data_IF_583502311216
#
_entry.id   IF_583502311216
#
_cell.length_a   1.000
_cell.length_b   1.000
_cell.length_c   1.000
_cell.angle_alpha   90.00
_cell.angle_beta   90.00
_cell.angle_gamma   90.00
#
_symmetry.space_group_name_H-M   'P 1'
#
loop_
_entity.id
_entity.type
_entity.pdbx_description
1 polymer ?
#
# COMPACT_ATOMS: atom_id res chain seq x y z
N UNK A 1 -56.17 13.44 -66.27
CA UNK A 1 -55.10 13.10 -65.36
C UNK A 1 -53.70 13.59 -66.01
N UNK A 2 -54.01 15.24 -66.36
CA UNK A 2 -52.71 15.97 -66.83
C UNK A 2 -53.26 17.09 -65.78
N UNK A 3 -51.75 17.29 -65.02
CA UNK A 3 -51.51 18.27 -64.11
C UNK A 3 -51.41 16.81 -62.80
N UNK A 4 -50.15 16.99 -62.26
CA UNK A 4 -49.25 17.57 -61.56
C UNK A 4 -47.56 17.41 -61.95
N UNK A 5 -47.44 17.48 -63.06
CA UNK A 5 -45.68 17.09 -63.06
C UNK A 5 -44.81 18.87 -63.10
N UNK A 6 -45.66 19.39 -61.96
CA UNK A 6 -45.43 20.75 -61.77
C UNK A 6 -44.30 20.64 -60.11
N UNK A 7 -44.36 19.41 -59.52
CA UNK A 7 -43.68 18.75 -58.61
C UNK A 7 -42.43 18.98 -58.01
N UNK A 8 -41.57 19.16 -59.52
CA UNK A 8 -39.97 19.08 -59.22
C UNK A 8 -39.18 20.66 -59.79
N UNK A 9 -39.62 21.53 -60.25
CA UNK A 9 -39.12 23.08 -60.61
C UNK A 9 -38.97 24.20 -59.47
N UNK A 10 -40.26 23.96 -58.83
CA UNK A 10 -40.05 25.05 -57.41
C UNK A 10 -39.23 25.14 -56.53
N UNK A 11 -38.28 23.41 -56.68
CA UNK A 11 -37.06 23.27 -55.60
C UNK A 11 -35.71 24.36 -55.25
N UNK A 12 -36.18 26.09 -56.11
CA UNK A 12 -34.51 26.48 -56.35
C UNK A 12 -34.88 27.81 -55.53
N UNK A 13 -35.65 28.57 -54.95
CA UNK A 13 -35.79 29.43 -54.31
C UNK A 13 -36.59 29.87 -52.68
N UNK A 14 -36.15 29.45 -51.82
CA UNK A 14 -36.55 29.64 -50.85
C UNK A 14 -35.47 29.28 -49.46
N UNK A 15 -34.57 29.57 -49.07
CA UNK A 15 -33.65 29.42 -47.95
C UNK A 15 -33.79 30.84 -47.58
N UNK A 16 -34.45 31.56 -47.16
CA UNK A 16 -34.30 33.08 -46.62
C UNK A 16 -34.09 32.30 -45.12
N UNK A 17 -33.22 32.85 -44.53
CA UNK A 17 -32.44 33.28 -43.06
C UNK A 17 -33.82 32.97 -42.10
N UNK A 18 -33.51 32.21 -40.83
CA UNK A 18 -34.37 31.80 -39.90
C UNK A 18 -33.19 32.58 -38.60
N UNK A 19 -34.08 33.62 -37.79
CA UNK A 19 -33.62 34.14 -36.78
C UNK A 19 -33.20 32.95 -35.71
N UNK A 20 -31.27 33.43 -35.28
CA UNK A 20 -30.97 32.33 -34.09
C UNK A 20 -31.67 32.94 -33.04
N UNK A 21 -32.23 31.77 -32.68
CA UNK A 21 -32.64 31.30 -31.13
C UNK A 21 -31.41 31.39 -30.54
N UNK A 22 -31.04 33.11 -29.25
CA UNK A 22 -30.60 32.53 -28.43
C UNK A 22 -30.17 31.04 -27.68
N UNK A 23 -29.46 30.72 -27.58
CA UNK A 23 -29.57 29.38 -26.48
C UNK A 23 -28.77 30.38 -25.33
N UNK A 24 -29.85 29.59 -24.17
CA UNK A 24 -28.67 30.15 -22.85
C UNK A 24 -27.91 29.24 -22.72
N UNK A 25 -26.40 29.89 -22.30
CA UNK A 25 -25.63 29.33 -21.96
C UNK A 25 -25.81 28.13 -21.15
N UNK A 26 -25.73 27.03 -20.97
CA UNK A 26 -25.84 25.46 -20.64
C UNK A 26 -24.55 25.63 -19.66
N UNK A 27 -25.34 25.62 -18.25
CA UNK A 27 -24.48 25.69 -16.89
C UNK A 27 -22.99 24.60 -17.42
N UNK A 28 -21.94 25.01 -17.58
CA UNK A 28 -20.78 24.29 -17.17
C UNK A 28 -20.80 23.47 -15.99
N UNK A 29 -20.97 21.91 -16.59
CA UNK A 29 -20.94 21.18 -15.89
C UNK A 29 -20.10 21.13 -15.12
N UNK A 30 -19.93 21.37 -13.60
CA UNK A 30 -18.84 21.24 -13.01
C UNK A 30 -18.05 20.28 -13.14
N UNK A 31 -16.45 20.11 -14.07
CA UNK A 31 -15.57 19.18 -13.70
C UNK A 31 -15.39 19.15 -12.58
N UNK A 32 -15.60 17.61 -12.03
CA UNK A 32 -15.57 17.10 -10.26
C UNK A 32 -13.95 17.85 -9.82
N UNK A 33 -13.24 18.41 -9.56
CA UNK A 33 -12.13 18.89 -9.29
C UNK A 33 -11.68 17.56 -8.65
N UNK A 34 -10.54 17.30 -9.43
CA UNK A 34 -9.58 16.30 -9.38
C UNK A 34 -8.57 16.75 -7.82
N UNK A 35 -8.84 15.50 -7.30
CA UNK A 35 -8.43 15.38 -5.86
C UNK A 35 -7.09 16.38 -5.64
N UNK A 36 -7.11 17.45 -4.63
CA UNK A 36 -5.81 18.09 -4.76
C UNK A 36 -4.45 16.90 -4.34
N UNK A 37 -3.65 16.61 -5.33
CA UNK A 37 -2.68 15.79 -4.76
C UNK A 37 -2.14 16.47 -3.43
N UNK A 38 -2.70 15.81 -2.37
CA UNK A 38 -1.92 16.27 -1.05
C UNK A 38 -0.25 16.72 -1.04
N UNK A 39 0.60 15.23 -1.65
CA UNK A 39 2.33 15.87 -1.99
C UNK A 39 2.37 16.12 -3.02
N UNK A 40 2.90 17.21 -3.46
CA UNK A 40 3.50 17.29 -4.76
C UNK A 40 4.64 16.70 -5.29
N UNK A 41 4.17 15.20 -6.05
CA UNK A 41 5.01 14.50 -6.53
C UNK A 41 6.03 14.91 -7.58
N UNK A 42 5.59 15.79 -8.46
CA UNK A 42 6.28 16.93 -8.97
C UNK A 42 7.79 17.37 -9.23
N UNK A 43 7.39 18.09 -7.14
CA UNK A 43 8.27 18.41 -6.39
C UNK A 43 9.61 17.57 -6.34
N UNK A 44 9.44 15.92 -6.68
CA UNK A 44 10.44 14.68 -6.25
C UNK A 44 11.15 14.34 -7.64
N UNK A 45 10.83 14.80 -8.62
CA UNK A 45 11.72 14.64 -9.54
C UNK A 45 10.61 14.80 -10.95
N UNK A 46 10.69 15.79 -11.84
CA UNK A 46 11.32 15.96 -13.68
C UNK A 46 12.28 15.54 -13.92
N UNK A 47 12.77 14.46 -13.93
CA UNK A 47 13.89 14.21 -14.76
C UNK A 47 13.56 12.41 -15.11
N UNK A 48 13.55 12.67 -16.88
CA UNK A 48 13.38 11.67 -17.69
C UNK A 48 11.97 10.83 -18.05
N UNK A 49 12.13 11.03 -18.94
CA UNK A 49 10.27 10.23 -19.81
C UNK A 49 10.56 9.12 -20.05
N UNK A 50 10.27 8.23 -18.82
CA UNK A 50 10.06 7.05 -18.43
C UNK A 50 9.10 6.60 -18.86
N UNK A 51 8.83 5.33 -20.47
CA UNK A 51 7.70 5.06 -20.36
C UNK A 51 6.90 3.34 -19.75
N UNK A 52 6.03 3.41 -19.18
CA UNK A 52 5.56 2.71 -18.01
C UNK A 52 4.84 1.80 -18.70
N UNK A 53 4.87 1.45 -19.72
CA UNK A 53 4.10 0.69 -20.78
C UNK A 53 3.87 -1.11 -20.39
N UNK A 54 4.98 -1.39 -20.55
CA UNK A 54 5.10 -2.86 -20.84
C UNK A 54 6.15 -3.51 -20.02
N UNK A 55 6.33 -3.67 -18.80
CA UNK A 55 7.21 -4.44 -17.73
C UNK A 55 6.09 -5.18 -17.24
N UNK A 56 5.48 -6.31 -17.57
CA UNK A 56 4.73 -7.22 -16.64
C UNK A 56 6.08 -8.12 -16.28
N UNK A 57 6.36 -7.47 -14.33
CA UNK A 57 7.52 -7.91 -13.73
C UNK A 57 7.56 -9.07 -13.60
N UNK A 58 7.96 -10.40 -14.38
CA UNK A 58 8.18 -11.74 -14.20
C UNK A 58 9.50 -11.87 -13.36
N UNK A 59 9.26 -12.32 -12.33
CA UNK A 59 10.27 -12.60 -11.86
C UNK A 59 11.36 -13.22 -12.19
N UNK A 60 12.49 -12.58 -12.28
CA UNK A 60 13.76 -13.23 -12.90
C UNK A 60 14.82 -13.55 -11.95
N UNK A 61 15.17 -15.37 -12.02
CA UNK A 61 15.98 -15.64 -11.29
C UNK A 61 17.44 -15.43 -11.79
N UNK A 62 18.04 -15.07 -10.81
CA UNK A 62 19.26 -14.27 -11.46
C UNK A 62 20.23 -15.96 -10.68
N UNK A 63 21.03 -16.18 -12.44
CA UNK A 63 21.66 -16.94 -12.57
C UNK A 63 22.78 -16.50 -13.19
N UNK A 64 24.13 -16.03 -12.62
CA UNK A 64 25.44 -15.77 -12.91
C UNK A 64 25.99 -16.61 -12.98
N UNK A 65 26.27 -16.95 -14.33
CA UNK A 65 27.37 -18.05 -14.98
C UNK A 65 27.95 -17.58 -15.77
N UNK A 66 29.01 -16.43 -16.01
CA UNK A 66 29.82 -16.62 -17.13
C UNK A 66 31.46 -16.98 -16.29
N UNK A 67 32.39 -17.63 -17.43
CA UNK A 67 33.47 -17.23 -17.35
C UNK A 67 34.25 -18.54 -18.03
N UNK A 68 35.37 -18.10 -18.95
CA UNK A 68 35.60 -18.95 -20.23
C UNK A 68 36.55 -20.34 -20.58
N UNK A 69 36.09 -21.28 -21.02
CA UNK A 69 37.09 -22.06 -21.69
C UNK A 69 38.39 -22.78 -21.25
N UNK A 70 38.98 -23.81 -20.78
CA UNK A 70 40.07 -24.31 -20.26
C UNK A 70 39.52 -26.32 -20.68
N UNK A 71 39.95 -26.92 -21.54
CA UNK A 71 40.17 -27.86 -22.06
C UNK A 71 40.85 -29.18 -20.73
N UNK A 72 39.71 -29.98 -20.22
CA UNK A 72 40.17 -31.30 -19.44
C UNK A 72 38.96 -32.78 -19.54
N UNK A 73 39.37 -33.30 -19.97
CA UNK A 73 37.81 -34.63 -20.33
C UNK A 73 38.18 -35.40 -18.94
N UNK A 74 37.08 -35.34 -18.15
CA UNK A 74 37.11 -36.13 -16.93
C UNK A 74 35.56 -36.44 -16.63
N UNK A 75 35.63 -37.89 -17.22
CA UNK A 75 34.04 -38.65 -16.81
C UNK A 75 33.57 -38.38 -15.48
N UNK A 76 33.22 -37.41 -15.22
CA UNK A 76 32.11 -37.50 -14.15
C UNK A 76 30.88 -38.51 -13.92
N UNK A 77 30.66 -39.10 -13.38
CA UNK A 77 29.59 -40.03 -13.02
C UNK A 77 28.62 -39.91 -12.40
N UNK A 78 27.23 -39.10 -13.60
CA UNK A 78 25.86 -38.96 -12.95
C UNK A 78 25.46 -39.13 -11.77
N UNK A 79 25.23 -39.08 -10.27
CA UNK A 79 25.18 -39.12 -9.59
C UNK A 79 23.14 -38.65 -9.77
N UNK A 80 22.39 -39.80 -9.86
CA UNK A 80 20.63 -39.58 -9.70
C UNK A 80 20.62 -38.50 -8.55
N UNK A 81 20.23 -37.66 -8.67
CA UNK A 81 19.72 -36.32 -8.13
C UNK A 81 18.15 -36.58 -7.07
N UNK A 82 18.02 -36.77 -5.41
CA UNK A 82 17.39 -37.72 -4.88
C UNK A 82 16.44 -36.29 -4.91
N UNK A 83 15.12 -36.90 -5.56
CA UNK A 83 14.17 -35.49 -5.67
C UNK A 83 13.77 -35.05 -4.18
N UNK A 84 14.24 -34.06 -3.81
CA UNK A 84 13.77 -33.30 -2.42
C UNK A 84 12.23 -32.74 -2.29
N UNK A 85 11.64 -33.53 -1.44
CA UNK A 85 10.56 -32.91 -1.15
C UNK A 85 10.04 -31.65 -1.17
N UNK A 86 9.18 -31.09 -1.91
CA UNK A 86 8.90 -29.37 -1.48
C UNK A 86 8.02 -29.24 -0.05
N UNK A 87 8.88 -29.28 0.90
CA UNK A 87 8.29 -28.64 2.14
C UNK A 87 8.45 -27.10 2.11
N UNK A 88 7.51 -26.24 1.98
CA UNK A 88 7.85 -24.66 2.53
C UNK A 88 9.19 -24.19 3.50
N UNK A 89 9.90 -23.97 3.26
CA UNK A 89 11.55 -24.01 3.94
C UNK A 89 10.95 -23.43 5.03
N UNK A 90 10.68 -23.58 6.49
CA UNK A 90 10.97 -22.91 7.70
C UNK A 90 12.21 -21.53 7.20
N UNK A 91 11.25 -20.72 7.66
CA UNK A 91 12.32 -19.06 8.38
C UNK A 91 13.03 -19.04 9.14
N UNK A 92 14.66 -19.00 8.82
CA UNK A 92 15.52 -18.90 9.86
C UNK A 92 14.90 -18.42 11.25
N UNK A 93 15.85 -19.37 11.99
CA UNK A 93 15.28 -18.78 13.46
C UNK A 93 16.30 -17.84 13.83
N UNK A 94 15.74 -16.73 14.55
CA UNK A 94 16.50 -15.13 14.28
C UNK A 94 17.60 -15.10 15.76
N UNK A 95 18.18 -14.58 16.24
CA UNK A 95 18.97 -14.26 17.58
C UNK A 95 18.29 -13.66 18.11
N UNK A 96 17.94 -14.05 20.07
CA UNK A 96 17.07 -14.05 20.84
C UNK A 96 17.49 -12.19 21.22
N UNK A 97 18.06 -11.36 20.65
CA UNK A 97 18.21 -9.68 20.82
C UNK A 97 17.16 -9.67 19.54
N UNK A 98 16.90 -10.44 18.54
CA UNK A 98 16.10 -9.67 17.32
C UNK A 98 14.75 -10.19 17.93
N UNK A 99 14.19 -11.05 18.34
CA UNK A 99 12.92 -11.08 19.22
C UNK A 99 12.50 -10.62 19.97
N UNK A 100 13.74 -9.74 20.68
CA UNK A 100 13.40 -9.18 21.96
C UNK A 100 13.08 -7.75 20.97
N UNK A 101 13.45 -7.02 20.32
CA UNK A 101 13.53 -6.34 19.81
C UNK A 101 12.03 -5.99 18.93
N UNK A 102 12.04 -7.44 18.04
CA UNK A 102 10.04 -7.40 17.56
C UNK A 102 9.25 -7.03 18.84
N UNK A 103 9.51 -8.01 19.74
CA UNK A 103 8.51 -7.92 20.75
C UNK A 103 8.32 -6.29 21.56
N UNK A 104 9.47 -5.71 21.61
CA UNK A 104 9.81 -4.19 22.22
C UNK A 104 8.91 -3.24 21.07
N UNK A 105 9.30 -3.20 19.64
CA UNK A 105 8.60 -2.36 18.67
C UNK A 105 7.28 -2.52 18.77
N UNK A 106 7.04 -4.08 18.55
CA UNK A 106 5.33 -4.24 18.83
C UNK A 106 4.37 -3.82 19.67
N UNK A 107 4.87 -3.78 21.10
CA UNK A 107 4.95 -3.44 22.49
C UNK A 107 4.53 -2.31 22.15
N UNK A 108 5.21 -1.17 21.54
CA UNK A 108 5.45 0.26 22.12
C UNK A 108 4.32 0.71 20.28
N UNK A 109 4.06 0.34 19.37
CA UNK A 109 3.43 1.01 18.60
C UNK A 109 1.88 0.56 19.64
N UNK A 110 1.83 -0.91 20.12
CA UNK A 110 0.42 -1.45 20.54
C UNK A 110 -0.25 -0.31 21.74
N UNK A 111 0.73 0.12 22.52
CA UNK A 111 0.65 0.72 23.48
C UNK A 111 0.41 2.56 22.87
N UNK A 112 1.16 2.85 21.89
CA UNK A 112 0.59 4.46 21.56
C UNK A 112 -0.52 4.12 20.97
N UNK A 113 -1.06 3.60 20.04
CA UNK A 113 -2.07 3.18 19.33
C UNK A 113 -3.33 3.44 20.76
N UNK A 114 -3.28 2.19 21.41
CA UNK A 114 -4.45 2.14 22.71
C UNK A 114 -4.14 3.85 23.38
N UNK A 115 -3.07 4.64 24.13
CA UNK A 115 -2.96 5.88 24.49
C UNK A 115 -3.53 7.06 23.37
N UNK A 116 -3.82 6.62 21.81
CA UNK A 116 -4.13 7.87 21.59
C UNK A 116 -5.29 7.62 21.42
N UNK A 117 -6.05 6.20 21.25
CA UNK A 117 -7.39 5.91 21.30
C UNK A 117 -8.16 6.25 22.92
N UNK A 118 -7.42 6.23 23.56
CA UNK A 118 -7.44 6.70 24.70
C UNK A 118 -7.81 8.42 25.43
N UNK A 119 -6.44 8.75 24.38
CA UNK A 119 -6.97 10.15 24.78
C UNK A 119 -7.79 11.00 23.85
N UNK A 120 -8.72 10.59 23.01
CA UNK A 120 -9.33 11.43 21.64
C UNK A 120 -10.96 10.81 22.04
N UNK A 121 -11.03 9.71 22.89
CA UNK A 121 -12.62 9.02 23.56
C UNK A 121 -12.37 9.61 24.43
N UNK A 122 -13.54 10.46 24.49
CA UNK A 122 -13.77 11.18 25.95
C UNK A 122 -14.74 9.99 26.65
N UNK A 123 -14.08 9.05 27.44
CA UNK A 123 -14.46 8.19 28.07
C UNK A 123 -16.05 8.49 28.92
N UNK A 124 -17.13 8.25 28.24
CA UNK A 124 -18.33 8.07 29.24
C UNK A 124 -18.38 6.71 29.39
N UNK A 125 -18.05 6.32 30.52
CA UNK A 125 -18.45 5.14 31.39
C UNK A 125 -16.82 4.06 31.26
N UNK A 126 -16.90 3.48 32.54
CA UNK A 126 -15.56 2.77 33.16
C UNK A 126 -16.53 0.99 32.89
N UNK A 127 -15.71 0.61 31.54
CA UNK A 127 -15.28 -0.54 31.56
C UNK A 127 -14.48 -0.98 30.55
N UNK A 128 -13.66 -2.24 30.74
CA UNK A 128 -12.58 -2.81 30.35
C UNK A 128 -12.39 -3.06 28.80
N UNK A 129 -10.91 -2.78 28.72
CA UNK A 129 -10.00 -2.19 27.43
C UNK A 129 -10.14 -3.74 26.18
N UNK A 130 -10.72 -3.31 25.14
CA UNK A 130 -10.66 -4.05 23.77
C UNK A 130 -10.70 -3.25 22.82
N UNK A 131 -9.47 -3.11 21.96
CA UNK A 131 -9.43 -2.43 21.16
C UNK A 131 -10.28 -1.92 19.81
N UNK A 132 -10.83 -3.15 19.02
CA UNK A 132 -11.76 -3.41 18.06
C UNK A 132 -12.93 -3.29 18.61
N UNK A 133 -13.42 -3.33 19.94
CA UNK A 133 -15.16 -3.37 20.08
C UNK A 133 -15.28 -2.15 20.83
N UNK A 134 -14.01 -0.90 20.80
CA UNK A 134 -14.20 0.55 21.60
C UNK A 134 -14.74 0.99 20.52
N UNK A 135 -14.04 0.86 18.78
CA UNK A 135 -13.90 2.18 17.44
C UNK A 135 -16.30 1.51 16.97
N UNK A 136 -16.61 0.58 17.45
CA UNK A 136 -17.68 0.46 16.58
C UNK A 136 -19.13 1.80 16.89
N UNK A 137 -18.79 2.48 18.28
CA UNK A 137 -19.65 3.05 18.46
C UNK A 137 -19.61 4.24 18.41
N UNK A 138 -18.43 5.22 17.92
CA UNK A 138 -17.66 6.34 17.84
C UNK A 138 -18.59 6.69 16.94
N UNK A 139 -18.76 8.49 17.17
CA UNK A 139 -19.68 9.70 16.41
C UNK A 139 -18.10 9.77 15.36
N UNK A 140 -18.97 10.40 14.29
CA UNK A 140 -18.04 10.63 13.36
C UNK A 140 -16.98 11.91 13.57
N UNK A 141 -17.46 12.24 14.75
CA UNK A 141 -16.32 13.76 14.86
C UNK A 141 -15.20 12.90 15.91
N UNK A 142 -15.74 11.94 16.57
CA UNK A 142 -14.71 10.99 17.47
C UNK A 142 -13.49 10.83 16.33
N UNK A 143 -14.30 9.97 14.96
CA UNK A 143 -13.48 9.13 13.91
C UNK A 143 -12.59 10.31 13.60
N UNK A 144 -13.03 11.60 13.26
CA UNK A 144 -12.46 12.10 12.91
C UNK A 144 -10.95 12.82 13.69
N UNK A 145 -11.10 13.26 15.10
CA UNK A 145 -10.15 13.37 15.89
C UNK A 145 -9.12 12.45 16.12
N UNK A 146 -9.79 11.14 15.80
CA UNK A 146 -8.59 9.98 16.23
C UNK A 146 -7.65 9.80 14.90
N UNK A 147 -8.56 9.73 13.80
CA UNK A 147 -7.84 9.78 12.79
C UNK A 147 -6.86 10.99 12.41
N UNK A 148 -7.09 12.34 12.80
CA UNK A 148 -5.78 12.93 12.81
C UNK A 148 -5.03 13.21 13.96
N UNK A 149 -5.09 12.33 15.01
CA UNK A 149 -4.52 12.03 16.28
C UNK A 149 -3.34 11.02 15.67
N UNK A 150 -3.65 9.72 14.82
CA UNK A 150 -3.25 9.07 15.06
C UNK A 150 -2.18 9.25 13.91
N UNK A 151 -2.87 9.96 12.95
CA UNK A 151 -1.83 9.87 11.19
C UNK A 151 -2.25 11.92 10.90
N UNK A 152 -2.54 12.40 11.32
CA UNK A 152 -2.35 13.83 11.69
C UNK A 152 -3.43 14.52 10.44
N UNK A 153 -2.96 15.86 9.86
CA UNK A 153 -3.72 16.75 9.98
C UNK A 153 -4.44 16.56 8.68
N UNK A 154 -3.55 15.65 7.78
CA UNK A 154 -3.83 15.53 6.05
C UNK A 154 -4.62 14.70 5.61
N UNK A 155 -5.04 13.70 6.53
CA UNK A 155 -5.94 12.81 6.43
C UNK A 155 -7.08 13.85 5.79
N UNK A 156 -7.61 13.14 4.46
CA UNK A 156 -8.33 14.09 3.54
C UNK A 156 -9.39 12.89 3.01
N UNK A 157 -10.57 12.17 3.34
CA UNK A 157 -11.46 11.60 2.88
C UNK A 157 -12.45 11.74 2.01
N UNK A 158 -12.92 11.34 0.62
CA UNK A 158 -13.09 12.00 -0.60
C UNK A 158 -14.58 11.81 -0.30
N UNK A 159 -15.28 13.04 -0.82
CA UNK A 159 -16.82 13.35 -0.93
C UNK A 159 -17.59 11.44 -0.37
N UNK A 160 -18.28 11.18 0.12
CA UNK A 160 -19.31 10.05 0.15
C UNK A 160 -18.69 9.11 1.34
N UNK A 161 -17.36 9.75 1.72
CA UNK A 161 -16.54 8.50 2.96
C UNK A 161 -17.02 8.98 3.93
N UNK A 162 -17.64 8.56 4.90
CA UNK A 162 -17.57 8.89 6.53
C UNK A 162 -16.07 8.25 7.24
N UNK A 163 -16.14 9.28 7.88
CA UNK A 163 -15.24 9.31 8.92
C UNK A 163 -14.42 8.44 9.30
N UNK A 164 -16.17 7.64 9.80
CA UNK A 164 -16.05 6.03 10.79
C UNK A 164 -15.85 4.88 9.66
N UNK A 165 -15.71 5.21 8.41
CA UNK A 165 -15.54 3.83 7.28
C UNK A 165 -13.84 3.97 6.90
N UNK A 166 -13.44 5.62 7.28
CA UNK A 166 -11.82 6.04 7.00
C UNK A 166 -11.28 5.50 8.10
N UNK A 167 -11.85 6.10 8.98
CA UNK A 167 -10.72 5.42 10.22
C UNK A 167 -10.88 3.84 10.09
N UNK A 168 -11.95 3.21 10.62
CA UNK A 168 -12.07 1.56 10.76
C UNK A 168 -11.35 0.46 9.76
N UNK A 169 -11.42 0.87 8.60
CA UNK A 169 -10.48 0.57 7.46
C UNK A 169 -9.19 0.36 7.41
N UNK A 170 -8.37 1.49 7.85
CA UNK A 170 -6.76 1.51 8.51
C UNK A 170 -6.60 1.35 9.43
N UNK A 171 -7.41 0.90 10.86
CA UNK A 171 -7.20 0.62 11.79
C UNK A 171 -6.35 -1.17 11.88
N UNK A 172 -5.12 -1.58 12.77
CA UNK A 172 -4.85 -2.58 12.38
C UNK A 172 -5.56 -3.82 13.09
N UNK A 173 -5.82 -5.10 12.88
CA UNK A 173 -6.31 -6.10 13.35
C UNK A 173 -5.15 -7.13 13.88
N UNK A 174 -3.90 -7.37 14.04
CA UNK A 174 -3.56 -8.18 13.74
C UNK A 174 -3.46 -9.57 15.06
N UNK A 175 -3.15 -10.72 14.52
CA UNK A 175 -3.01 -11.42 15.29
C UNK A 175 -2.50 -11.27 16.98
N UNK A 176 -3.46 -11.65 17.90
CA UNK A 176 -3.25 -11.58 19.29
C UNK A 176 -1.76 -12.47 19.78
N UNK A 177 -1.51 -12.81 19.00
CA UNK A 177 -0.16 -14.56 19.12
C UNK A 177 0.66 -13.71 18.64
N UNK A 178 1.26 -12.79 18.16
CA UNK A 178 2.27 -12.09 17.54
C UNK A 178 3.47 -11.45 19.03
N UNK A 179 4.68 -11.67 19.10
CA UNK A 179 5.18 -12.08 17.45
C UNK A 179 5.32 -13.21 17.62
N UNK A 180 5.77 -13.82 16.29
CA UNK A 180 6.21 -15.53 16.22
C UNK A 180 7.87 -15.31 16.57
N UNK A 181 7.65 -16.81 16.53
CA UNK A 181 9.65 -17.16 16.79
C UNK A 181 10.10 -16.37 16.14
N UNK A 182 9.55 -16.46 14.45
CA UNK A 182 10.79 -15.60 13.65
C UNK A 182 10.84 -14.57 13.43
N UNK A 183 10.72 -13.91 14.26
CA UNK A 183 10.56 -12.62 14.53
C UNK A 183 10.47 -11.67 13.22
N UNK A 184 9.29 -11.81 12.06
CA UNK A 184 9.88 -11.49 10.77
C UNK A 184 9.52 -9.76 10.61
N UNK A 185 10.17 -9.25 10.06
CA UNK A 185 10.43 -7.23 9.80
C UNK A 185 8.97 -7.04 10.07
N UNK A 186 8.37 -7.21 9.24
CA UNK A 186 6.97 -6.87 9.29
C UNK A 186 6.16 -7.04 10.95
N UNK A 187 6.46 -8.14 11.30
CA UNK A 187 5.37 -7.85 12.57
C UNK A 187 5.70 -6.91 13.35
N UNK A 188 7.11 -6.38 13.40
CA UNK A 188 7.05 -4.99 14.09
C UNK A 188 6.02 -3.95 13.95
N UNK A 189 5.25 -3.67 12.84
CA UNK A 189 4.52 -2.70 12.63
C UNK A 189 3.08 -3.17 12.25
N UNK A 190 2.89 -4.20 12.72
CA UNK A 190 1.43 -5.00 12.60
C UNK A 190 0.55 -4.03 13.14
N UNK A 191 0.97 -3.57 14.20
CA UNK A 191 -0.03 -2.59 14.51
C UNK A 191 -0.30 -1.37 13.52
N UNK A 192 0.53 -1.23 13.19
CA UNK A 192 0.49 0.18 11.78
C UNK A 192 0.68 0.21 10.68
N UNK A 193 -0.36 -0.08 10.13
CA UNK A 193 -0.69 -0.74 8.68
C UNK A 193 0.45 0.41 7.95
N UNK A 194 0.10 1.80 7.78
CA UNK A 194 0.75 2.77 7.24
C UNK A 194 2.63 2.28 7.09
N UNK A 195 2.76 2.16 8.66
CA UNK A 195 4.23 1.65 8.83
C UNK A 195 4.98 0.83 8.17
N UNK A 196 3.94 -0.39 8.38
CA UNK A 196 4.07 -1.55 7.94
C UNK A 196 4.37 -1.63 6.30
N UNK A 197 3.44 -0.95 5.63
CA UNK A 197 3.41 -0.63 3.68
C UNK A 197 4.66 -0.08 3.60
N UNK A 198 4.57 1.53 4.28
CA UNK A 198 6.12 2.01 3.97
C UNK A 198 7.68 0.60 4.05
N UNK A 199 7.44 0.26 5.07
CA UNK A 199 8.32 -0.66 5.74
C UNK A 199 8.69 -2.18 4.41
N UNK A 200 7.32 -2.24 4.05
CA UNK A 200 7.56 -3.60 3.04
C UNK A 200 8.44 -2.60 1.66
N UNK A 201 7.92 -1.33 1.46
CA UNK A 201 8.25 -1.07 -0.02
C UNK A 201 9.66 -0.49 0.38
N UNK A 202 10.16 -0.32 1.70
CA UNK A 202 11.52 0.30 1.62
C UNK A 202 12.20 -1.31 1.81
N UNK A 203 11.97 -2.21 2.11
CA UNK A 203 12.48 -3.86 2.10
C UNK A 203 12.51 -4.63 1.05
N UNK A 204 11.96 -3.98 0.10
CA UNK A 204 11.73 -4.67 -1.38
C UNK A 204 13.35 -5.09 -2.23
N UNK A 205 13.40 -5.61 -2.75
CA UNK A 205 14.62 -6.18 -3.44
C UNK A 205 16.05 -5.52 -2.60
N UNK A 206 16.07 -5.97 -1.10
CA UNK A 206 17.23 -5.51 -0.55
C UNK A 206 17.50 -6.87 0.43
N UNK A 207 19.11 -7.23 0.57
CA UNK A 207 19.06 -8.75 1.30
C UNK A 207 19.80 -7.87 2.31
N UNK A 208 20.47 -6.87 2.22
CA UNK A 208 20.97 -6.65 3.86
C UNK A 208 19.95 -6.54 4.66
N UNK A 209 19.82 -6.78 6.01
CA UNK A 209 19.52 -6.70 7.34
C UNK A 209 18.90 -5.68 7.44
N UNK A 210 20.75 -5.32 7.81
CA UNK A 210 21.45 -3.81 8.43
C UNK A 210 20.89 -2.69 8.05
N UNK A 211 20.86 -2.74 6.36
CA UNK A 211 20.61 -1.55 5.24
C UNK A 211 18.93 -1.22 5.52
N UNK A 212 18.34 -2.00 5.77
CA UNK A 212 16.83 -1.94 5.57
C UNK A 212 16.49 -1.23 6.86
N UNK A 213 17.02 -2.24 8.39
CA UNK A 213 17.10 -1.65 9.49
C UNK A 213 16.97 0.13 9.49
N UNK A 214 18.28 0.52 9.33
CA UNK A 214 19.00 1.58 9.71
C UNK A 214 17.92 2.58 8.39
N UNK A 215 17.81 2.36 6.77
CA UNK A 215 16.81 3.02 6.49
C UNK A 215 15.52 2.95 6.84
N UNK A 216 14.58 2.37 7.30
CA UNK A 216 13.65 1.96 7.73
C UNK A 216 13.20 2.87 9.26
N UNK A 217 14.02 2.72 10.04
CA UNK A 217 14.33 3.62 11.08
C UNK A 217 14.82 5.13 11.20
N UNK A 218 15.65 5.37 10.04
CA UNK A 218 16.29 6.49 9.45
C UNK A 218 14.85 7.32 9.40
N UNK A 219 13.87 6.82 8.10
CA UNK A 219 12.56 7.07 8.08
C UNK A 219 11.31 6.97 8.69
N UNK A 220 11.58 6.68 9.97
CA UNK A 220 10.14 7.25 10.85
C UNK A 220 10.43 7.60 11.86
N UNK A 221 12.14 7.79 12.22
CA UNK A 221 12.47 8.85 12.81
C UNK A 221 12.15 10.26 12.10
N UNK A 222 12.35 10.71 10.27
CA UNK A 222 11.88 11.91 9.74
C UNK A 222 10.28 12.06 9.84
N UNK A 223 9.82 10.87 9.51
CA UNK A 223 8.19 11.38 9.55
C UNK A 223 7.50 9.88 10.29
N UNK A 224 7.26 10.10 11.49
CA UNK A 224 6.70 9.34 12.52
C UNK A 224 4.81 9.16 12.37
N UNK A 225 4.59 10.61 11.40
CA UNK A 225 3.34 10.08 11.01
C UNK A 225 2.75 10.09 9.41
N UNK A 226 2.07 9.26 8.63
CA UNK A 226 1.73 10.11 7.65
C UNK A 226 1.77 11.21 6.97
N UNK A 227 0.86 12.47 7.77
CA UNK A 227 0.81 13.86 7.34
C UNK A 227 2.34 14.43 7.41
N UNK A 228 3.18 13.72 8.25
CA UNK A 228 4.44 14.92 8.24
C UNK A 228 5.46 14.35 6.97
N UNK A 229 4.90 13.90 6.32
CA UNK A 229 5.41 12.84 4.46
C UNK A 229 5.54 14.65 4.07
N UNK A 230 4.15 15.39 3.69
CA UNK A 230 3.99 16.42 3.31
C UNK A 230 5.24 17.75 3.38
N UNK A 231 5.54 17.86 4.68
CA UNK A 231 6.78 18.01 5.45
C UNK A 231 8.19 17.96 4.97
N UNK A 232 8.50 16.77 4.33
CA UNK A 232 10.29 16.32 4.19
C UNK A 232 10.32 16.89 3.09
N UNK A 233 11.60 16.98 3.67
CA UNK A 233 12.85 17.62 2.18
C UNK A 233 13.17 16.49 1.64
N UNK A 234 12.83 16.96 0.53
CA UNK A 234 13.19 14.94 -0.73
C UNK A 234 14.68 15.03 -0.66
N UNK A 235 15.77 15.81 -0.52
CA UNK A 235 16.71 15.58 -0.58
C UNK A 235 17.52 14.42 0.48
N UNK A 236 16.73 14.86 1.64
CA UNK A 236 17.34 14.14 2.94
C UNK A 236 16.18 13.13 2.85
N UNK A 237 15.22 12.47 2.47
CA UNK A 237 14.79 11.45 2.03
C UNK A 237 15.56 10.55 1.33
N UNK A 238 15.88 11.12 0.24
CA UNK A 238 16.82 10.32 -0.96
C UNK A 238 18.16 10.17 0.03
N UNK A 239 18.93 10.88 0.69
CA UNK A 239 19.60 10.80 1.20
C UNK A 239 19.87 9.62 2.17
N UNK A 240 18.64 9.51 2.97
CA UNK A 240 18.52 8.64 4.33
C UNK A 240 17.80 6.81 3.56
N UNK A 241 17.42 6.99 2.32
CA UNK A 241 17.50 5.58 1.44
C UNK A 241 18.38 5.61 0.95
N UNK A 242 19.17 5.91 0.58
CA UNK A 242 20.38 5.89 -0.78
C UNK A 242 20.89 4.30 -0.64
N UNK A 243 21.07 3.93 0.48
CA UNK A 243 21.53 2.72 0.58
C UNK A 243 21.11 1.37 0.17
N UNK A 244 19.83 1.77 0.08
CA UNK A 244 18.71 0.64 -0.48
C UNK A 244 18.91 0.93 -2.22
N UNK A 245 19.46 1.57 -2.73
CA UNK A 245 19.30 1.63 -4.20
C UNK A 245 17.84 1.99 -4.76
N UNK A 246 17.69 2.04 -6.09
CA UNK A 246 16.47 2.52 -6.52
C UNK A 246 15.76 4.17 -5.55
N UNK A 247 16.31 5.07 -5.20
CA UNK A 247 16.30 5.93 -4.64
C UNK A 247 15.02 6.76 -4.89
N UNK A 248 15.01 6.76 -6.03
CA UNK A 248 14.01 7.85 -6.52
C UNK A 248 12.05 7.43 -6.63
N UNK A 249 12.36 5.67 -7.56
CA UNK A 249 11.70 4.73 -7.30
C UNK A 249 11.24 4.54 -5.81
N UNK A 250 11.87 4.35 -4.83
CA UNK A 250 10.85 4.48 -3.38
C UNK A 250 10.58 5.25 -2.72
N UNK A 251 10.81 6.43 -3.30
CA UNK A 251 10.32 8.09 -2.49
C UNK A 251 9.02 8.15 -3.56
N UNK A 252 9.25 7.46 -4.33
CA UNK A 252 7.67 7.60 -5.22
C UNK A 252 6.92 6.74 -4.85
N UNK A 253 7.14 5.37 -4.09
CA UNK A 253 6.72 4.78 -3.69
C UNK A 253 5.93 5.01 -2.52
N UNK A 254 6.64 5.26 -1.19
CA UNK A 254 6.81 6.24 -0.33
C UNK A 254 5.22 7.28 -0.23
N UNK A 255 5.54 8.55 -1.50
CA UNK A 255 4.43 9.13 -1.47
C UNK A 255 3.20 8.49 -2.11
N UNK A 256 3.38 7.85 -3.08
CA UNK A 256 1.82 7.07 -3.36
C UNK A 256 1.25 6.14 -2.10
N UNK A 257 2.32 5.33 -1.66
CA UNK A 257 1.66 4.95 -0.20
C UNK A 257 0.90 5.65 0.87
N UNK A 258 1.57 6.65 1.05
CA UNK A 258 0.97 7.76 2.13
C UNK A 258 0.38 8.70 1.53
N UNK A 259 -0.13 8.81 0.43
CA UNK A 259 -1.09 9.66 -0.63
C UNK A 259 -2.44 8.97 -0.31
N UNK A 260 -2.08 7.65 -0.90
CA UNK A 260 -3.38 6.63 -0.87
C UNK A 260 -3.93 6.71 0.69
N UNK A 261 -2.74 6.11 1.59
CA UNK A 261 -3.56 6.24 3.14
C UNK A 261 -4.09 7.27 3.61
N UNK A 262 -3.75 8.63 3.03
CA UNK A 262 -4.26 10.01 4.00
C UNK A 262 -5.68 9.94 3.04
N UNK A 263 -5.75 9.74 1.68
CA UNK A 263 -6.91 10.40 0.88
C UNK A 263 -8.09 9.42 0.13
N UNK A 264 -7.34 8.35 0.80
CA UNK A 264 -8.85 7.34 0.03
C UNK A 264 -9.84 7.01 1.07
N UNK A 265 -11.04 6.31 0.51
CA UNK A 265 -12.28 6.31 1.24
C UNK A 265 -11.58 5.28 1.98
N UNK A 266 -12.72 3.94 2.13
CA UNK A 266 -12.44 2.84 2.38
C UNK A 266 -11.08 1.95 1.83
N UNK A 267 -10.11 1.80 2.65
CA UNK A 267 -8.59 1.40 2.40
C UNK A 267 -8.48 0.42 2.19
N UNK A 268 -8.46 -0.12 1.01
CA UNK A 268 -7.72 -1.74 0.35
C UNK A 268 -6.84 -1.32 -0.36
N UNK A 269 -6.28 -2.39 -0.99
CA UNK A 269 -4.90 -2.80 -1.87
C UNK A 269 -5.52 -3.82 -2.29
N UNK A 270 -4.62 -3.90 -3.91
CA UNK A 270 -4.91 -5.27 -4.92
C UNK A 270 -4.16 -5.23 -5.63
N UNK A 271 -3.62 -5.91 -6.53
CA UNK A 271 -2.86 -5.56 -8.15
C UNK A 271 -3.24 -5.15 -9.13
N UNK A 272 -5.01 -4.31 -8.80
CA UNK A 272 -5.74 -4.52 -10.12
C UNK A 272 -5.74 -2.36 -10.21
N UNK A 273 -5.36 -2.13 -11.16
CA UNK A 273 -4.89 -0.50 -11.46
C UNK A 273 -6.20 -0.43 -11.29
N UNK A 274 -6.39 1.14 -11.20
CA UNK A 274 -7.54 1.82 -10.38
C UNK A 274 -8.43 2.07 -11.67
N UNK A 275 -7.74 2.63 -12.86
CA UNK A 275 -9.09 2.17 -14.01
C UNK A 275 -9.14 1.13 -14.39
N UNK A 276 -9.34 -0.29 -14.16
CA UNK A 276 -9.64 -1.14 -13.76
C UNK A 276 -10.71 -1.33 -12.89
N UNK A 277 -11.33 -0.59 -11.95
CA UNK A 277 -12.00 -0.34 -10.61
C UNK A 277 -11.02 -1.32 -9.48
N UNK A 278 -9.84 -1.43 -9.38
CA UNK A 278 -8.86 -1.77 -8.57
C UNK A 278 -8.47 -0.92 -7.37
N UNK A 279 -7.70 -0.96 -6.69
CA UNK A 279 -6.95 -0.09 -5.18
C UNK A 279 -4.96 -0.29 -5.44
N UNK A 280 -4.58 -0.39 -6.94
CA UNK A 280 -3.70 -0.70 -6.99
C UNK A 280 -2.72 0.49 -6.19
N UNK A 281 -1.95 0.24 -5.83
CA UNK A 281 -0.60 1.69 -5.14
C UNK A 281 0.86 1.05 -5.74
N UNK A 282 1.29 2.60 -6.67
CA UNK A 282 2.22 2.37 -6.81
C UNK A 282 3.46 1.83 -5.97
N UNK A 283 3.99 0.92 -6.75
CA UNK A 283 5.25 0.33 -5.56
C UNK A 283 4.66 -0.68 -4.69
N UNK A 284 3.71 -0.59 -4.26
CA UNK A 284 2.78 -1.71 -3.60
C UNK A 284 2.89 -2.96 -3.89
N UNK A 285 3.73 -3.79 -4.51
CA UNK A 285 3.82 -5.27 -5.29
C UNK A 285 2.68 -6.25 -4.22
N UNK A 286 2.92 -7.50 -4.75
CA UNK A 286 2.14 -8.64 -4.39
C UNK A 286 2.70 -8.76 -3.08
N UNK A 287 4.04 -8.61 -2.69
CA UNK A 287 4.31 -8.76 -1.57
C UNK A 287 3.89 -8.40 -0.14
N UNK A 288 4.01 -6.80 -0.91
CA UNK A 288 3.47 -5.50 -0.12
C UNK A 288 1.59 -5.68 0.69
N UNK A 289 1.13 -6.34 -0.43
CA UNK A 289 -0.29 -6.51 -0.25
C UNK A 289 -0.33 -7.50 0.39
N UNK A 290 0.16 -8.63 0.11
CA UNK A 290 -0.03 -9.80 1.34
C UNK A 290 0.65 -9.80 2.68
N UNK A 291 1.67 -9.27 2.67
CA UNK A 291 1.79 -8.21 3.74
C UNK A 291 0.99 -7.89 5.10
N UNK A 292 0.29 -6.83 4.38
CA UNK A 292 -0.87 -5.95 4.82
C UNK A 292 -1.98 -6.28 5.26
N UNK A 293 -2.61 -7.39 4.52
CA UNK A 293 -3.76 -8.55 4.63
C UNK A 293 -3.25 -9.23 5.72
N UNK A 294 -2.09 -10.29 5.47
CA UNK A 294 -1.73 -11.12 6.94
C UNK A 294 -1.56 -10.44 8.00
N UNK A 295 -0.64 -9.38 8.38
CA UNK A 295 0.49 -9.28 9.48
C UNK A 295 -0.77 -7.91 10.20
N UNK A 296 -1.22 -6.94 8.94
CA UNK A 296 -1.74 -5.96 10.00
C UNK A 296 -3.57 -5.86 9.88
N UNK A 297 -3.90 -7.06 9.13
CA UNK A 297 -5.64 -6.82 9.20
C UNK A 297 -5.72 -8.61 9.77
N UNK A 298 -4.66 -9.36 10.05
CA UNK A 298 -4.65 -10.97 10.67
C UNK A 298 -5.80 -11.49 9.71
N UNK A 299 -5.85 -11.20 8.42
CA UNK A 299 -6.59 -12.47 7.66
C UNK A 299 -5.46 -13.37 7.07
N UNK A 300 -5.84 -14.74 8.02
CA UNK A 300 -6.11 -15.95 7.69
C UNK A 300 -6.01 -16.75 6.71
N UNK A 301 -7.24 -16.18 5.95
CA UNK A 301 -7.69 -16.46 4.64
C UNK A 301 -7.34 -15.78 3.35
N UNK A 302 -6.78 -14.91 3.60
CA UNK A 302 -6.38 -13.90 2.45
C UNK A 302 -5.57 -15.16 1.13
N UNK A 303 -5.94 -14.60 0.29
CA UNK A 303 -5.70 -15.22 -1.08
C UNK A 303 -4.39 -14.48 -1.56
N UNK A 304 -3.16 -15.29 -0.91
CA UNK A 304 -1.78 -15.07 -1.26
C UNK A 304 -1.49 -14.65 -2.93
N UNK A 305 -1.02 -13.82 -2.92
CA UNK A 305 -0.74 -13.08 -4.54
C UNK A 305 1.19 -13.27 -4.86
N UNK A 306 1.64 -13.01 -4.40
CA UNK A 306 3.07 -13.27 -3.83
C UNK A 306 3.72 -15.09 -3.56
N UNK A 307 4.63 -15.20 -3.63
CA UNK A 307 5.14 -16.81 -3.89
C UNK A 307 6.54 -16.88 -2.94
N UNK A 308 6.99 -16.26 -2.07
CA UNK A 308 7.64 -15.67 -1.15
C UNK A 308 7.33 -16.61 0.17
N UNK A 309 8.49 -17.88 0.71
CA UNK A 309 8.77 -18.47 1.64
C UNK A 309 7.95 -17.95 3.16
N UNK A 310 8.72 -17.07 3.78
CA UNK A 310 8.47 -16.54 5.24
C UNK A 310 7.03 -15.98 5.24
N UNK A 311 6.32 -15.89 3.97
CA UNK A 311 4.87 -15.05 3.95
C UNK A 311 4.04 -16.11 4.19
N UNK A 312 4.58 -17.17 3.16
CA UNK A 312 3.34 -18.10 3.45
C UNK A 312 3.70 -19.23 4.61
N UNK A 313 4.77 -19.61 5.18
CA UNK A 313 5.05 -19.58 6.40
C UNK A 313 3.94 -19.48 7.14
N UNK A 314 3.89 -17.81 7.29
CA UNK A 314 3.34 -16.85 8.42
C UNK A 314 1.83 -17.21 8.39
N UNK A 315 1.28 -17.23 6.89
CA UNK A 315 -0.31 -17.44 6.93
C UNK A 315 -0.19 -19.15 7.13
N UNK A 316 0.69 -19.83 6.94
CA UNK A 316 0.24 -21.13 7.77
C UNK A 316 -0.03 -21.24 8.95
N UNK A 317 1.23 -20.19 10.06
CA UNK A 317 1.35 -20.27 11.35
C UNK A 317 0.07 -19.81 11.76
N UNK A 318 -0.88 -18.61 10.96
CA UNK A 318 -1.80 -17.74 11.65
C UNK A 318 -3.30 -18.58 11.65
N UNK A 319 -3.29 -19.45 10.71
CA UNK A 319 -4.37 -20.42 10.11
C UNK A 319 -3.74 -21.67 11.19
N UNK A 320 -3.30 -21.87 12.16
CA UNK A 320 -2.82 -22.88 13.34
C UNK A 320 -3.10 -21.97 14.42
N UNK A 321 -2.33 -20.99 14.67
CA UNK A 321 -2.65 -20.30 16.21
C UNK A 321 -4.12 -20.11 16.36
N UNK A 322 -5.09 -20.08 15.37
CA UNK A 322 -6.68 -19.85 15.80
C UNK A 322 -6.84 -20.87 16.06
N UNK A 323 -6.80 -21.84 16.23
CA UNK A 323 -6.64 -23.59 16.43
C UNK A 323 -6.63 -23.91 18.10
N UNK A 324 -5.75 -22.95 18.74
CA UNK A 324 -5.30 -22.97 19.96
C UNK A 324 -6.01 -22.15 20.99
N UNK A 325 -7.36 -21.85 20.52
CA UNK A 325 -7.82 -20.97 21.26
C UNK A 325 -9.37 -22.20 21.66
#
# INVERSE_FOLDING_TARGET
>A
MRKNLEADRARKKRKQSQPKVKQEPTRRSSRAAKPRRILNVEAWGDHDEYDPLDHDYVSGSDSDDDDSDGGGEKKRKIKKSKRVSLSPSCPKIPKPSDLERVAEELTRHKSNLAATISSCITVKSESSIGTEAECHNLTEAECHNLSIALWGLSCSPPPGCSWSVFLKSRLSTPSPHLPTQHALLQERFANDGWMLLCACVLMTRCSSSKTKEQCIGGFFKMCPKPSDFANLDPEKLRKTVHSLGFQVDRVRSLAAVTTAWLTRGEFGLDLVPEEKGGMKIWGAGAFTVDSYYLFAKGDKDWKMLCDIDDVKWFRGWLRASDKMK
#
